data_IF_195781567315
#
_entry.id   IF_195781567315
#
_cell.length_a   1.000
_cell.length_b   1.000
_cell.length_c   1.000
_cell.angle_alpha   90.00
_cell.angle_beta   90.00
_cell.angle_gamma   90.00
#
_symmetry.space_group_name_H-M   'P 1'
#
loop_
_entity.id
_entity.type
_entity.pdbx_description
1 polymer ?
#
# COMPACT_ATOMS: atom_id res chain seq x y z
N UNK A 1 -4.06 -21.64 -20.46
CA UNK A 1 -2.87 -21.86 -19.99
C UNK A 1 -2.41 -20.70 -21.02
N UNK A 2 -1.68 -19.79 -20.68
CA UNK A 2 -0.75 -18.85 -21.48
C UNK A 2 0.11 -19.47 -21.82
N UNK A 3 0.62 -19.70 -23.30
CA UNK A 3 1.60 -20.57 -23.43
C UNK A 3 2.73 -19.97 -24.42
N UNK A 4 4.00 -20.02 -24.85
CA UNK A 4 4.47 -18.67 -25.56
C UNK A 4 5.73 -19.66 -25.41
N UNK A 5 6.68 -19.77 -26.72
CA UNK A 5 7.97 -20.37 -26.75
C UNK A 5 9.09 -20.26 -26.74
N UNK A 6 9.31 -18.63 -26.12
CA UNK A 6 10.17 -18.24 -25.39
C UNK A 6 10.16 -16.70 -24.97
N UNK A 7 10.36 -16.07 -23.77
CA UNK A 7 10.33 -14.66 -23.61
C UNK A 7 11.13 -13.63 -23.85
N UNK A 8 10.96 -13.34 -25.06
CA UNK A 8 11.59 -12.39 -25.53
C UNK A 8 11.37 -11.15 -24.96
N UNK A 9 11.81 -9.64 -25.17
CA UNK A 9 11.65 -8.38 -24.49
C UNK A 9 10.01 -8.22 -25.22
N UNK A 10 10.12 -8.22 -26.43
CA UNK A 10 8.54 -8.42 -27.29
C UNK A 10 7.58 -8.65 -26.68
N UNK A 11 7.82 -10.27 -26.38
CA UNK A 11 6.97 -11.14 -25.76
C UNK A 11 6.46 -10.80 -24.16
N UNK A 12 7.26 -10.30 -23.49
CA UNK A 12 7.25 -9.67 -22.35
C UNK A 12 6.41 -8.30 -22.65
N UNK A 13 6.82 -7.64 -23.26
CA UNK A 13 5.74 -6.27 -23.41
C UNK A 13 4.60 -6.69 -23.47
N UNK A 14 4.07 -7.44 -24.49
CA UNK A 14 2.98 -7.72 -24.90
C UNK A 14 1.92 -8.70 -23.76
N UNK A 15 2.67 -9.53 -23.06
CA UNK A 15 2.23 -10.25 -21.47
C UNK A 15 1.76 -8.92 -20.96
N UNK A 16 2.70 -8.10 -20.58
CA UNK A 16 2.29 -7.00 -19.62
C UNK A 16 1.22 -6.15 -20.14
N UNK A 17 1.17 -5.76 -21.27
CA UNK A 17 0.15 -5.00 -21.96
C UNK A 17 -0.91 -5.70 -22.15
N UNK A 18 -1.76 -7.00 -22.17
CA UNK A 18 -2.44 -8.49 -21.89
C UNK A 18 -3.16 -8.06 -20.41
N UNK A 19 -2.58 -7.91 -19.48
CA UNK A 19 -2.78 -8.51 -18.10
C UNK A 19 -2.80 -6.43 -17.69
N UNK A 20 -2.48 -5.30 -18.42
CA UNK A 20 -3.30 -4.06 -18.33
C UNK A 20 -4.21 -3.63 -18.86
N UNK A 21 -4.84 -3.90 -20.37
CA UNK A 21 -5.65 -4.37 -20.28
C UNK A 21 -6.90 -5.30 -19.90
N UNK A 22 -6.34 -6.29 -19.28
CA UNK A 22 -7.05 -7.17 -18.42
C UNK A 22 -7.87 -6.46 -17.81
N UNK A 23 -6.84 -5.41 -16.61
CA UNK A 23 -7.23 -4.78 -15.42
C UNK A 23 -8.18 -3.26 -15.96
N UNK A 24 -8.26 -2.71 -16.97
CA UNK A 24 -8.69 -2.22 -17.60
C UNK A 24 -10.20 -2.53 -17.44
N UNK A 25 -10.24 -3.45 -18.59
CA UNK A 25 -11.65 -3.74 -18.79
C UNK A 25 -12.19 -4.28 -17.69
N UNK A 26 -11.45 -4.79 -16.30
CA UNK A 26 -12.40 -5.43 -15.35
C UNK A 26 -13.08 -4.11 -14.67
N UNK A 27 -12.14 -2.60 -14.50
CA UNK A 27 -12.36 -1.38 -14.17
C UNK A 27 -13.91 -1.01 -14.51
N UNK A 28 -13.96 -0.95 -15.66
CA UNK A 28 -14.94 -0.54 -16.68
C UNK A 28 -16.27 -1.09 -16.46
N UNK A 29 -16.14 -2.69 -16.22
CA UNK A 29 -17.56 -3.33 -15.64
C UNK A 29 -17.47 -3.13 -14.70
N UNK A 30 -17.23 -2.93 -13.48
CA UNK A 30 -17.11 -2.39 -12.41
C UNK A 30 -17.75 -1.14 -12.17
N UNK A 31 -17.20 -0.24 -13.00
CA UNK A 31 -17.56 0.86 -12.72
C UNK A 31 -16.83 1.45 -11.41
N UNK A 32 -15.70 1.45 -11.74
CA UNK A 32 -14.32 1.74 -10.55
C UNK A 32 -13.12 2.53 -11.52
N UNK A 33 -12.77 3.13 -10.69
CA UNK A 33 -11.31 3.60 -11.73
C UNK A 33 -10.02 3.10 -11.12
N UNK A 34 -9.84 2.35 -12.29
CA UNK A 34 -8.72 1.48 -12.31
C UNK A 34 -6.95 2.63 -12.23
N UNK A 35 -7.32 3.76 -11.67
CA UNK A 35 -6.18 4.49 -12.14
C UNK A 35 -5.84 5.45 -10.83
N UNK A 36 -6.71 5.12 -10.32
CA UNK A 36 -6.75 6.18 -8.55
C UNK A 36 -6.17 4.79 -7.53
N UNK A 37 -5.47 5.73 -6.29
CA UNK A 37 -5.03 5.06 -5.64
C UNK A 37 -4.96 5.89 -4.51
N UNK A 38 -6.36 6.46 -3.92
CA UNK A 38 -6.97 6.95 -2.27
C UNK A 38 -6.62 6.33 -1.37
N UNK A 39 -6.73 4.99 -1.60
CA UNK A 39 -6.48 4.21 -0.23
C UNK A 39 -4.98 4.54 0.91
N UNK A 40 -4.06 4.76 0.01
CA UNK A 40 -2.99 4.86 0.56
C UNK A 40 -2.38 6.07 1.42
N UNK A 41 -3.38 7.11 1.45
CA UNK A 41 -3.27 8.68 1.92
C UNK A 41 -3.86 8.42 3.05
N UNK A 42 -4.45 7.97 3.90
CA UNK A 42 -4.78 8.05 5.44
C UNK A 42 -3.44 6.78 6.13
N UNK A 43 -2.75 6.22 5.76
CA UNK A 43 -1.69 5.29 5.78
C UNK A 43 -0.62 6.28 6.43
N UNK A 44 -0.23 7.12 5.12
CA UNK A 44 0.69 8.07 4.59
C UNK A 44 0.88 9.28 6.01
N UNK A 45 -0.54 9.55 6.30
CA UNK A 45 -0.65 10.73 7.08
C UNK A 45 -0.67 10.55 8.61
N UNK A 46 -1.10 9.13 8.90
CA UNK A 46 -1.44 8.76 10.59
C UNK A 46 0.46 8.15 10.51
N UNK A 47 1.41 7.80 9.32
CA UNK A 47 2.90 7.18 9.89
C UNK A 47 3.78 8.28 10.30
N UNK A 48 3.08 9.71 9.53
CA UNK A 48 3.77 11.33 9.67
C UNK A 48 3.78 11.50 11.10
N UNK A 49 2.47 11.30 11.59
CA UNK A 49 1.81 12.03 12.66
C UNK A 49 2.68 11.34 13.83
N UNK A 50 2.59 10.02 13.36
CA UNK A 50 3.17 8.66 14.74
C UNK A 50 4.78 8.91 15.21
N UNK A 51 5.40 9.14 13.81
CA UNK A 51 6.85 9.54 13.41
C UNK A 51 7.31 9.77 14.40
N UNK A 52 7.60 10.97 14.85
CA UNK A 52 8.29 12.03 16.21
C UNK A 52 7.65 11.43 17.40
N UNK A 53 6.14 11.07 17.61
CA UNK A 53 6.31 10.58 18.95
C UNK A 53 6.61 9.44 18.88
N UNK A 54 7.58 8.44 18.31
CA UNK A 54 8.35 7.41 18.54
C UNK A 54 9.97 7.94 19.51
N UNK A 55 10.44 9.01 18.42
CA UNK A 55 11.71 9.71 18.55
C UNK A 55 11.67 10.15 20.04
N UNK A 56 10.01 11.09 20.61
CA UNK A 56 10.06 12.09 21.79
C UNK A 56 10.38 11.11 23.16
N UNK A 57 10.70 11.34 24.16
CA UNK A 57 10.64 11.84 24.99
C UNK A 57 8.98 11.12 26.06
N UNK A 58 8.72 10.27 26.45
CA UNK A 58 7.54 9.83 27.60
C UNK A 58 6.68 8.79 26.91
N UNK A 59 5.76 8.72 27.63
CA UNK A 59 4.40 7.90 27.25
C UNK A 59 3.35 8.96 26.19
N UNK A 60 3.08 7.86 25.15
CA UNK A 60 2.20 8.55 24.72
C UNK A 60 0.50 7.96 24.92
N UNK A 61 -0.44 9.02 24.73
CA UNK A 61 -2.10 8.97 24.89
C UNK A 61 -2.63 9.88 24.24
N UNK A 62 -1.83 10.00 22.82
CA UNK A 62 -2.94 10.50 21.54
C UNK A 62 -3.89 10.41 20.91
N UNK A 63 -3.59 8.59 20.68
CA UNK A 63 -4.43 7.95 19.89
C UNK A 63 -5.60 6.77 21.05
N UNK A 64 -6.11 6.13 20.25
CA UNK A 64 -6.78 5.28 20.53
C UNK A 64 -6.06 4.31 21.68
N UNK A 65 -6.44 3.56 22.13
CA UNK A 65 -5.64 2.72 23.69
C UNK A 65 -4.91 1.31 22.90
N UNK A 66 -5.06 0.96 22.12
CA UNK A 66 -4.23 -0.15 21.00
C UNK A 66 -3.24 0.55 20.39
N UNK A 67 -3.03 1.67 19.98
CA UNK A 67 -2.20 2.36 19.27
C UNK A 67 -1.37 2.71 20.69
N UNK A 68 -1.58 4.03 21.33
CA UNK A 68 -0.70 3.97 22.69
C UNK A 68 -0.20 3.10 23.18
N UNK A 69 -1.51 1.85 23.28
CA UNK A 69 -0.01 0.64 24.09
C UNK A 69 1.09 0.15 23.11
N UNK A 70 0.65 0.28 22.23
CA UNK A 70 2.22 -0.82 21.37
C UNK A 70 2.94 0.39 20.87
N UNK A 71 2.70 1.53 20.87
CA UNK A 71 3.72 2.59 20.74
C UNK A 71 4.28 2.16 22.08
N UNK A 72 3.76 2.23 22.95
CA UNK A 72 4.43 2.85 24.23
C UNK A 72 5.85 1.26 24.87
N UNK A 73 4.81 0.44 24.20
CA UNK A 73 5.77 -1.11 24.34
C UNK A 73 6.77 -0.97 23.33
N UNK A 74 7.29 -0.30 22.38
CA UNK A 74 8.18 -0.18 21.30
C UNK A 74 9.48 0.69 21.92
N UNK A 75 8.48 1.87 22.78
CA UNK A 75 9.53 2.75 22.93
C UNK A 75 10.15 2.60 24.34
N UNK A 76 9.61 1.09 25.40
CA UNK A 76 10.44 0.82 26.26
C UNK A 76 11.26 -0.37 25.79
N UNK A 77 11.14 -0.92 24.70
CA UNK A 77 12.28 -2.28 24.51
C UNK A 77 12.76 -1.86 23.32
N UNK A 78 13.00 -0.64 22.64
CA UNK A 78 13.48 -0.11 21.64
C UNK A 78 15.05 0.36 22.18
#
# INVERSE_FOLDING_TARGET
SIVMHKVTPFILGALIAMYEMKIFVQGIIWDINSFDQWGVELGKQLAKAIEPELEGPGEVSSHDSSTNGLINFIKSNS
#
